data_IF_328188612960
#
_entry.id   IF_328188612960
#
_cell.length_a   1.000
_cell.length_b   1.000
_cell.length_c   1.000
_cell.angle_alpha   90.00
_cell.angle_beta   90.00
_cell.angle_gamma   90.00
#
_symmetry.space_group_name_H-M   'P 1'
#
loop_
_entity.id
_entity.type
_entity.pdbx_description
1 polymer ?
#
# COMPACT_ATOMS: atom_id res chain seq x y z
N UNK A 1 16.16 -18.47 -8.18
CA UNK A 1 15.98 -17.13 -7.57
C UNK A 1 14.74 -16.72 -7.71
N UNK A 2 14.07 -16.28 -6.63
CA UNK A 2 12.16 -15.99 -6.64
C UNK A 2 12.45 -14.57 -7.32
N UNK A 3 10.93 -14.33 -7.56
CA UNK A 3 10.27 -13.05 -7.77
C UNK A 3 10.29 -12.13 -6.72
N UNK A 4 9.97 -10.59 -6.50
CA UNK A 4 9.49 -10.00 -5.54
C UNK A 4 8.63 -9.32 -5.89
N UNK A 5 7.28 -9.59 -5.57
CA UNK A 5 6.59 -8.66 -5.50
C UNK A 5 6.30 -7.52 -4.39
N UNK A 6 6.19 -6.23 -4.93
CA UNK A 6 5.79 -5.18 -4.02
C UNK A 6 4.73 -4.73 -4.33
N UNK A 7 3.51 -4.55 -3.66
CA UNK A 7 2.48 -3.91 -3.59
C UNK A 7 2.15 -2.45 -2.90
N UNK A 8 1.73 -1.52 -3.56
CA UNK A 8 0.67 -1.00 -2.73
C UNK A 8 -0.79 -1.49 -1.78
N UNK A 9 -1.21 -0.79 -0.97
CA UNK A 9 -2.43 -1.40 -0.12
C UNK A 9 -3.58 -0.74 -0.96
N UNK A 10 -3.55 0.48 -0.93
CA UNK A 10 -5.03 1.67 -0.82
C UNK A 10 -5.06 1.89 -2.74
N UNK A 11 -6.50 1.40 -3.25
CA UNK A 11 -6.58 0.93 -4.54
C UNK A 11 -5.65 0.23 -5.14
N UNK A 12 -5.37 -0.83 -4.41
CA UNK A 12 -4.47 -1.48 -5.07
C UNK A 12 -4.74 -3.11 -4.94
N UNK A 13 -4.73 -3.27 -3.36
CA UNK A 13 -4.94 -4.22 -2.42
C UNK A 13 -6.20 -4.22 -2.03
N UNK A 14 -6.69 -2.96 -1.39
CA UNK A 14 -7.87 -2.74 -1.52
C UNK A 14 -8.50 -1.93 -2.63
N UNK A 15 -9.49 -2.16 -2.86
CA UNK A 15 -10.54 -1.05 -4.00
C UNK A 15 -10.83 0.12 -3.52
N UNK A 16 -10.52 0.57 -2.61
CA UNK A 16 -10.97 2.03 -1.72
C UNK A 16 -9.51 2.68 -1.15
N UNK A 17 -9.17 4.19 -0.81
CA UNK A 17 -8.26 4.05 0.22
C UNK A 17 -8.92 4.10 1.81
N UNK A 18 -8.49 3.35 2.17
CA UNK A 18 -8.51 2.86 3.93
C UNK A 18 -8.87 4.54 4.77
N UNK A 19 -7.77 5.06 4.30
CA UNK A 19 -7.82 7.02 5.28
C UNK A 19 -9.18 7.07 5.31
N UNK A 20 -10.07 7.74 3.93
CA UNK A 20 -10.86 8.03 3.57
C UNK A 20 -12.13 7.18 4.02
N UNK A 21 -12.15 6.07 3.75
CA UNK A 21 -13.15 4.56 4.31
C UNK A 21 -13.52 4.81 6.02
N UNK A 22 -12.48 4.77 6.15
CA UNK A 22 -12.50 5.02 7.81
C UNK A 22 -13.93 6.34 8.50
N UNK A 23 -13.86 7.21 7.82
CA UNK A 23 -14.68 8.34 7.82
C UNK A 23 -16.17 7.73 8.02
N UNK A 24 -16.83 6.78 7.52
CA UNK A 24 -18.04 5.93 7.51
C UNK A 24 -18.43 5.73 9.14
N UNK A 25 -17.16 5.54 9.92
CA UNK A 25 -17.38 5.14 11.64
C UNK A 25 -17.92 7.03 11.99
N UNK A 26 -18.00 7.94 11.50
CA UNK A 26 -18.33 9.40 11.97
C UNK A 26 -19.79 9.45 11.82
N UNK A 27 -20.79 10.07 13.11
CA UNK A 27 -21.66 9.93 13.17
C UNK A 27 -22.49 10.49 11.33
N UNK A 28 -23.70 9.90 11.36
CA UNK A 28 -24.18 10.16 9.77
C UNK A 28 -22.96 10.13 8.59
N UNK A 29 -21.78 9.21 8.59
CA UNK A 29 -21.15 9.31 7.94
C UNK A 29 -20.26 10.13 7.06
N UNK A 30 -20.21 11.02 8.02
CA UNK A 30 -19.85 12.38 7.34
C UNK A 30 -18.73 13.30 8.65
N UNK A 31 -17.95 13.74 7.83
CA UNK A 31 -17.17 14.71 9.06
C UNK A 31 -17.66 16.07 9.41
N UNK A 32 -17.57 16.67 10.61
CA UNK A 32 -17.60 18.07 10.49
C UNK A 32 -17.03 19.15 9.08
N UNK A 33 -17.68 20.20 8.76
CA UNK A 33 -17.08 21.00 7.69
C UNK A 33 -15.96 21.91 7.96
N UNK A 34 -15.52 22.04 9.33
CA UNK A 34 -14.11 22.22 9.78
C UNK A 34 -13.34 21.32 9.92
N UNK A 35 -13.49 20.15 10.40
CA UNK A 35 -12.43 19.27 10.12
C UNK A 35 -12.38 18.95 8.97
N UNK A 36 -13.46 18.84 7.78
CA UNK A 36 -13.09 18.49 6.02
C UNK A 36 -11.87 19.43 5.63
N UNK A 37 -12.53 21.14 5.51
CA UNK A 37 -11.37 21.73 5.17
C UNK A 37 -10.19 21.75 6.18
N UNK A 38 -9.63 21.53 7.15
CA UNK A 38 -8.26 21.43 7.96
C UNK A 38 -7.14 21.03 7.38
N UNK A 39 -7.32 20.12 5.94
CA UNK A 39 -6.17 19.70 5.25
C UNK A 39 -5.30 20.51 4.94
N UNK A 40 -4.21 20.56 5.17
CA UNK A 40 -3.10 21.84 4.72
C UNK A 40 -2.62 20.80 3.85
N UNK A 41 -1.88 21.35 2.59
CA UNK A 41 -1.21 20.39 1.54
C UNK A 41 0.16 19.51 1.80
N UNK A 42 0.47 18.49 2.14
CA UNK A 42 1.55 17.79 2.30
C UNK A 42 0.99 17.44 4.58
N UNK A 43 0.29 17.59 4.68
CA UNK A 43 0.23 17.61 6.18
C UNK A 43 -1.09 16.21 6.52
N UNK A 44 -1.34 15.47 5.49
CA UNK A 44 -2.28 14.19 5.06
C UNK A 44 -1.61 13.72 6.39
N UNK A 45 -0.69 12.98 7.39
CA UNK A 45 -1.03 12.02 8.22
C UNK A 45 -1.57 12.85 9.61
N UNK A 46 -1.25 14.75 9.80
CA UNK A 46 -1.76 15.48 10.96
C UNK A 46 -2.76 15.33 10.85
N UNK A 47 -3.54 15.83 9.16
CA UNK A 47 -5.27 15.50 9.30
C UNK A 47 -5.83 14.53 9.39
N UNK A 48 -4.94 13.36 9.25
CA UNK A 48 -5.92 11.89 10.07
C UNK A 48 -5.84 11.90 10.78
N UNK A 49 -5.20 12.57 11.66
CA UNK A 49 -4.44 12.27 13.25
C UNK A 49 -5.72 13.29 14.17
N UNK A 50 -6.30 14.21 13.50
CA UNK A 50 -7.65 14.98 13.89
C UNK A 50 -9.17 14.17 13.47
N UNK A 51 -8.93 13.48 12.38
CA UNK A 51 -9.96 12.61 12.17
C UNK A 51 -9.95 11.67 13.65
N UNK A 52 -9.05 10.64 13.66
CA UNK A 52 -9.14 9.88 14.67
C UNK A 52 -9.26 10.42 16.15
N UNK A 53 -8.66 11.59 16.08
CA UNK A 53 -9.00 12.37 17.78
C UNK A 53 -10.98 12.46 17.86
N UNK A 54 -11.07 13.26 16.44
CA UNK A 54 -12.85 13.45 15.99
C UNK A 54 -13.44 11.94 16.67
N UNK A 55 -13.29 11.20 15.59
CA UNK A 55 -13.77 9.78 15.78
C UNK A 55 -13.75 9.38 17.30
N UNK A 56 -12.55 9.48 18.15
CA UNK A 56 -12.71 9.49 19.40
C UNK A 56 -13.49 9.80 20.59
N UNK A 57 -13.88 11.42 20.58
CA UNK A 57 -14.60 12.00 20.66
C UNK A 57 -16.30 12.25 20.48
N UNK A 58 -16.21 11.10 19.37
CA UNK A 58 -18.08 11.05 19.24
C UNK A 58 -18.08 9.31 19.85
N UNK A 59 -17.23 8.77 20.20
CA UNK A 59 -17.49 7.64 21.20
C UNK A 59 -16.75 6.59 20.41
N UNK A 60 -16.15 6.18 18.96
CA UNK A 60 -16.12 5.57 18.15
C UNK A 60 -14.71 4.69 19.03
N UNK A 61 -14.92 3.32 18.81
CA UNK A 61 -13.78 2.47 19.34
C UNK A 61 -13.18 1.78 18.47
N UNK A 62 -12.12 0.85 19.29
CA UNK A 62 -11.55 0.05 17.94
C UNK A 62 -12.56 -0.91 17.26
N UNK A 63 -13.07 -1.93 18.09
CA UNK A 63 -14.10 -2.59 17.36
C UNK A 63 -14.91 -2.37 16.23
N UNK A 64 -15.32 -0.59 16.77
CA UNK A 64 -16.17 -0.15 15.72
C UNK A 64 -15.89 0.03 14.29
N UNK A 65 -14.71 0.73 14.52
CA UNK A 65 -13.55 1.11 13.65
C UNK A 65 -13.34 0.08 12.62
N UNK A 66 -12.61 -1.26 13.25
CA UNK A 66 -12.57 -2.74 12.73
C UNK A 66 -13.63 -3.56 12.04
N UNK A 67 -15.07 -3.02 12.09
CA UNK A 67 -16.17 -3.84 11.99
C UNK A 67 -15.97 -3.06 10.46
N UNK A 68 -16.29 -1.68 10.54
CA UNK A 68 -16.12 -0.87 9.39
C UNK A 68 -15.18 -1.20 8.20
N UNK A 69 -13.32 -1.26 8.95
CA UNK A 69 -12.43 -1.41 7.91
C UNK A 69 -12.41 -2.74 7.49
N UNK A 70 -12.51 -3.93 7.92
CA UNK A 70 -13.16 -5.32 7.40
C UNK A 70 -13.78 -5.26 6.13
N UNK A 71 -14.93 -4.72 6.25
CA UNK A 71 -15.84 -4.23 4.90
C UNK A 71 -15.44 -3.80 4.21
N UNK A 72 -13.94 -2.39 3.52
CA UNK A 72 -13.53 -2.29 2.31
C UNK A 72 -13.29 -2.98 1.69
N UNK A 73 -14.02 -2.98 0.22
CA UNK A 73 -14.03 -4.34 -0.88
C UNK A 73 -12.56 -4.27 -1.08
N UNK A 74 -12.27 -5.53 -1.08
CA UNK A 74 -10.95 -5.98 -2.19
C UNK A 74 -11.31 -5.90 -3.56
N UNK A 75 -9.94 -5.25 -4.18
CA UNK A 75 -10.02 -5.04 -5.72
C UNK A 75 -10.07 -6.47 -6.55
N UNK A 76 -11.28 -6.23 -7.39
CA UNK A 76 -11.70 -7.65 -8.34
C UNK A 76 -10.55 -8.26 -8.67
N UNK A 77 -10.72 -10.03 -8.20
CA UNK A 77 -9.90 -10.51 -8.68
C UNK A 77 -8.14 -10.55 -7.76
N UNK A 78 -8.49 -9.71 -6.87
CA UNK A 78 -7.18 -9.82 -5.88
C UNK A 78 -7.15 -10.68 -4.65
N UNK A 79 -8.03 -11.50 -3.98
CA UNK A 79 -8.18 -12.02 -3.40
C UNK A 79 -7.34 -14.02 -4.02
N UNK A 80 -8.36 -14.11 -4.98
CA UNK A 80 -7.59 -14.83 -5.98
C UNK A 80 -6.01 -15.09 -5.85
N UNK A 81 -5.50 -13.79 -6.95
CA UNK A 81 -3.97 -13.59 -6.83
C UNK A 81 -3.68 -13.98 -5.63
N UNK A 82 -3.89 -13.18 -4.51
CA UNK A 82 -2.97 -13.57 -3.24
C UNK A 82 -2.97 -15.04 -2.90
N UNK A 83 -3.90 -15.55 -3.15
CA UNK A 83 -4.22 -17.00 -2.64
C UNK A 83 -2.80 -18.23 -3.71
N UNK A 84 -2.87 -17.48 -4.95
CA UNK A 84 -2.04 -17.62 -5.78
C UNK A 84 -0.59 -17.75 -5.43
N UNK A 85 -0.27 -16.25 -5.24
CA UNK A 85 1.05 -16.09 -4.64
C UNK A 85 1.44 -16.98 -3.66
N UNK A 86 -0.11 -16.94 -2.42
CA UNK A 86 0.42 -17.69 -1.27
C UNK A 86 0.88 -19.28 -1.47
N UNK A 87 0.25 -19.63 -2.85
CA UNK A 87 0.57 -21.39 -3.17
C UNK A 87 1.95 -21.59 -3.84
N UNK A 88 2.51 -20.60 -3.91
CA UNK A 88 3.35 -20.55 -4.75
C UNK A 88 4.91 -19.46 -4.26
N UNK A 89 4.82 -20.30 -2.90
CA UNK A 89 5.94 -19.15 -1.74
C UNK A 89 7.45 -19.48 -2.38
N UNK A 90 7.59 -20.71 -2.95
CA UNK A 90 9.24 -21.32 -3.37
C UNK A 90 9.36 -20.11 -5.21
N UNK A 91 8.49 -19.80 -5.48
CA UNK A 91 8.75 -18.58 -6.55
C UNK A 91 8.97 -17.42 -5.94
N UNK A 92 7.78 -16.74 -5.34
CA UNK A 92 7.72 -15.57 -4.74
C UNK A 92 8.01 -15.21 -3.35
N UNK A 93 8.71 -13.88 -3.31
CA UNK A 93 8.57 -13.23 -2.04
C UNK A 93 7.60 -12.20 -2.45
N UNK A 94 6.80 -11.77 -1.04
CA UNK A 94 6.05 -10.79 -1.46
C UNK A 94 5.62 -9.67 -0.40
N UNK A 95 6.22 -8.43 -0.02
CA UNK A 95 5.76 -7.24 0.40
C UNK A 95 4.39 -6.35 0.27
N UNK A 96 4.30 -5.43 1.40
CA UNK A 96 3.50 -4.56 1.06
C UNK A 96 4.74 -2.54 1.39
N UNK A 97 4.58 -2.47 0.68
CA UNK A 97 4.95 -0.64 1.22
C UNK A 97 3.93 0.62 0.90
N UNK A 98 3.22 0.85 1.85
CA UNK A 98 1.99 1.38 1.87
C UNK A 98 1.93 2.95 3.09
N UNK A 99 1.36 3.95 2.56
CA UNK A 99 1.21 5.28 3.12
C UNK A 99 -0.27 5.09 4.07
N UNK A 100 -1.01 3.78 4.64
CA UNK A 100 -1.68 3.60 5.24
C UNK A 100 -1.16 3.09 6.50
N UNK A 101 -2.16 2.14 7.07
CA UNK A 101 -0.98 1.72 8.98
C UNK A 101 -1.12 0.63 9.41
N UNK A 102 -0.23 0.23 10.47
CA UNK A 102 -0.40 -1.12 10.80
C UNK A 102 -1.70 -1.57 11.03
N UNK A 103 -2.52 -1.06 11.57
CA UNK A 103 -3.89 -1.35 12.12
C UNK A 103 -4.67 -1.82 11.55
N UNK A 104 -5.46 -1.12 10.31
CA UNK A 104 -6.10 -0.88 9.15
C UNK A 104 -5.40 -2.63 8.27
N UNK A 105 -4.28 -2.32 7.70
CA UNK A 105 -3.60 -3.30 7.12
C UNK A 105 -3.85 -4.67 8.02
N UNK A 106 -3.86 -5.00 8.82
CA UNK A 106 -3.17 -6.08 9.75
C UNK A 106 -4.93 -6.03 9.78
N UNK A 107 -5.95 -5.48 10.24
CA UNK A 107 -7.24 -6.01 10.25
C UNK A 107 -7.98 -6.60 8.86
N UNK A 108 -7.58 -6.24 8.09
CA UNK A 108 -8.17 -6.55 5.86
C UNK A 108 -7.40 -7.38 6.11
N UNK A 109 -6.28 -7.87 6.04
CA UNK A 109 -5.75 -9.10 5.49
C UNK A 109 -6.10 -9.93 6.53
N UNK A 110 -5.88 -10.25 8.20
CA UNK A 110 -6.14 -11.04 8.83
C UNK A 110 -7.83 -11.90 8.84
N UNK A 111 -8.61 -10.73 8.69
CA UNK A 111 -9.86 -10.98 8.34
C UNK A 111 -10.56 -12.14 7.17
N UNK A 112 -9.30 -11.42 5.48
CA UNK A 112 -9.57 -12.49 4.75
C UNK A 112 -8.76 -13.67 4.79
N UNK A 113 -7.90 -13.96 5.36
CA UNK A 113 -7.01 -15.00 5.70
C UNK A 113 -6.29 -14.90 4.70
N UNK A 114 -5.30 -13.83 4.39
CA UNK A 114 -4.51 -13.67 2.71
C UNK A 114 -3.14 -13.15 4.16
N UNK A 115 -2.87 -12.41 5.51
CA UNK A 115 -1.78 -12.17 6.19
C UNK A 115 -0.45 -12.88 6.03
N UNK A 116 -0.63 -13.75 5.65
CA UNK A 116 0.60 -15.26 5.67
C UNK A 116 1.15 -14.94 3.97
N UNK A 117 0.29 -13.85 3.14
CA UNK A 117 0.97 -14.19 1.77
C UNK A 117 2.35 -13.53 1.99
N UNK A 118 1.99 -12.13 3.18
CA UNK A 118 2.83 -11.11 2.74
C UNK A 118 4.38 -11.73 3.49
N UNK A 119 5.16 -11.45 3.39
CA UNK A 119 6.98 -11.27 4.15
C UNK A 119 7.04 -10.39 5.19
N UNK A 120 6.99 -9.20 4.42
CA UNK A 120 7.15 -8.00 5.04
C UNK A 120 6.05 -7.30 5.19
N UNK A 121 5.39 -6.19 5.70
CA UNK A 121 4.81 -4.50 5.07
C UNK A 121 5.19 -3.61 5.86
N UNK A 122 5.59 -2.60 5.34
CA UNK A 122 6.17 -1.74 5.46
C UNK A 122 5.21 -0.86 5.56
N UNK A 123 4.39 0.41 6.83
CA UNK A 123 3.41 1.75 6.74
C UNK A 123 3.53 1.99 7.99
N UNK A 124 3.06 2.77 8.10
CA UNK A 124 2.72 4.15 9.41
C UNK A 124 2.70 3.45 10.12
N UNK A 125 3.27 3.06 11.67
CA UNK A 125 2.99 2.55 12.86
C UNK A 125 1.62 3.52 13.37
N UNK A 126 0.75 2.45 13.82
CA UNK A 126 -0.19 2.76 14.25
C UNK A 126 -0.88 2.21 15.83
N UNK A 127 -0.95 2.85 16.94
CA UNK A 127 -1.57 2.19 18.07
C UNK A 127 -2.69 3.27 18.68
N UNK A 128 -3.62 2.46 19.39
CA UNK A 128 -4.33 3.23 20.54
C UNK A 128 -3.64 3.56 21.61
N UNK A 129 -4.15 4.92 21.47
CA UNK A 129 -3.51 5.71 23.03
C UNK A 129 -4.48 5.64 24.56
N UNK A 130 -4.08 5.61 25.34
CA UNK A 130 -4.75 5.90 26.57
C UNK A 130 -6.31 6.07 26.73
N UNK A 131 -6.92 7.04 25.80
CA UNK A 131 -8.03 7.45 25.62
C UNK A 131 -8.63 6.62 24.69
N UNK A 132 -7.95 5.99 23.94
CA UNK A 132 -8.68 4.82 22.87
C UNK A 132 -8.58 5.49 21.84
N UNK A 133 -8.22 6.62 21.14
CA UNK A 133 -7.89 7.26 20.17
C UNK A 133 -6.83 6.32 19.16
N UNK A 134 -6.96 6.22 18.00
CA UNK A 134 -6.28 5.71 16.79
C UNK A 134 -5.05 6.55 16.82
N UNK A 135 -3.63 6.27 17.01
CA UNK A 135 -2.73 7.17 16.68
C UNK A 135 -2.00 6.87 15.34
N UNK A 136 -1.45 7.45 14.52
CA UNK A 136 -0.23 7.16 13.48
C UNK A 136 0.93 8.08 13.51
N UNK A 137 2.16 7.23 13.51
CA UNK A 137 3.38 7.91 13.15
C UNK A 137 4.13 7.95 12.31
N UNK A 138 4.90 8.55 11.45
CA UNK A 138 5.22 8.35 10.28
C UNK A 138 6.60 7.33 9.91
N UNK A 139 6.73 6.34 9.01
CA UNK A 139 7.15 5.31 9.15
C UNK A 139 8.89 5.25 8.91
N UNK A 140 9.16 6.46 8.92
CA UNK A 140 11.22 6.66 9.02
C UNK A 140 10.96 7.94 8.59
N UNK A 141 11.94 8.85 8.95
CA UNK A 141 13.05 10.13 8.50
C UNK A 141 13.47 9.61 7.17
N UNK A 142 13.55 10.61 6.46
CA UNK A 142 13.71 10.64 5.02
C UNK A 142 13.90 12.09 4.39
N UNK A 143 15.14 12.30 3.43
CA UNK A 143 15.14 13.46 2.92
C UNK A 143 14.85 13.55 1.17
N UNK A 144 14.37 12.41 0.88
CA UNK A 144 13.42 12.41 -0.49
C UNK A 144 12.58 14.06 -0.77
N UNK A 145 12.94 14.52 -1.76
CA UNK A 145 12.55 15.76 -1.98
C UNK A 145 10.72 15.46 -2.72
N UNK A 146 10.68 14.42 -3.37
CA UNK A 146 9.63 14.36 -3.66
C UNK A 146 8.06 13.44 -2.96
N UNK A 147 8.64 12.57 -1.93
CA UNK A 147 7.76 11.61 -1.27
C UNK A 147 7.51 12.64 -0.32
N UNK A 148 6.19 11.99 0.45
CA UNK A 148 5.74 13.05 1.69
C UNK A 148 6.64 13.01 2.80
N UNK A 149 6.35 13.61 4.26
CA UNK A 149 7.43 12.93 4.88
C UNK A 149 7.04 12.06 5.80
N UNK A 150 6.26 11.18 5.88
CA UNK A 150 5.77 9.75 6.39
C UNK A 150 6.43 8.78 6.02
N UNK A 151 6.65 8.58 4.73
CA UNK A 151 7.46 7.69 3.87
C UNK A 151 8.01 7.42 2.71
N UNK A 152 8.67 7.22 2.38
CA UNK A 152 9.50 7.28 0.62
C UNK A 152 9.40 5.36 0.24
N UNK A 153 8.50 5.12 -0.19
CA UNK A 153 8.47 3.64 -0.79
C UNK A 153 9.78 3.51 -1.40
N UNK A 154 10.40 4.18 -2.25
CA UNK A 154 11.67 3.55 -2.90
C UNK A 154 12.85 3.59 -1.92
N UNK A 155 13.27 4.20 -0.67
CA UNK A 155 13.88 4.24 0.04
C UNK A 155 14.11 3.03 0.94
N UNK A 156 12.43 2.21 1.37
CA UNK A 156 11.76 1.22 1.98
C UNK A 156 12.65 -0.04 0.77
N UNK A 157 12.20 -0.07 -0.03
CA UNK A 157 12.71 -1.06 -1.24
C UNK A 157 13.54 -1.08 -1.45
N UNK A 158 14.88 0.10 -1.79
CA UNK A 158 16.04 0.19 -1.60
C UNK A 158 16.65 -0.69 -0.24
N UNK A 159 16.39 -0.37 0.38
CA UNK A 159 16.84 -0.95 1.86
C UNK A 159 16.75 -2.82 2.63
N UNK A 160 15.60 -2.50 1.74
CA UNK A 160 14.77 -4.27 1.61
C UNK A 160 15.79 -5.16 0.89
N UNK A 161 16.02 -4.49 -0.59
CA UNK A 161 16.37 -5.43 -1.35
C UNK A 161 18.01 -5.21 -0.95
N UNK A 162 18.69 -4.44 -0.15
CA UNK A 162 20.01 -4.38 -0.01
C UNK A 162 20.33 -5.63 1.37
N UNK A 163 19.46 -5.41 2.40
CA UNK A 163 18.71 -6.40 2.95
C UNK A 163 19.00 -7.84 2.69
N UNK A 164 18.06 -8.11 1.92
CA UNK A 164 18.35 -9.49 1.15
C UNK A 164 19.39 -10.23 0.63
N UNK A 165 20.12 -8.60 -0.12
CA UNK A 165 21.41 -9.26 -0.55
C UNK A 165 22.21 -9.54 0.30
N UNK A 166 22.41 -9.11 1.17
CA UNK A 166 23.69 -9.40 2.18
C UNK A 166 23.15 -10.55 3.01
N UNK A 167 21.94 -11.24 2.89
CA UNK A 167 21.50 -12.42 3.51
C UNK A 167 21.46 -13.71 2.37
N UNK A 168 22.32 -13.40 1.39
CA UNK A 168 22.80 -13.95 0.43
C UNK A 168 21.34 -14.55 -0.34
N UNK A 169 20.45 -13.32 -0.16
CA UNK A 169 19.17 -14.07 -1.03
C UNK A 169 18.73 -12.76 -2.62
N UNK A 170 18.95 -13.07 -3.65
CA UNK A 170 18.75 -12.02 -4.95
C UNK A 170 17.74 -12.77 -5.81
N UNK A 171 17.07 -11.72 -6.37
CA UNK A 171 15.80 -11.66 -7.00
C UNK A 171 16.37 -11.97 -8.46
N UNK A 172 15.21 -12.38 -9.37
CA UNK A 172 15.56 -12.80 -10.41
C UNK A 172 14.87 -11.31 -11.17
N UNK A 173 13.59 -10.95 -10.39
CA UNK A 173 12.73 -9.71 -11.08
C UNK A 173 12.07 -8.71 -10.16
N UNK A 174 12.21 -7.60 -9.67
CA UNK A 174 10.95 -6.94 -8.76
C UNK A 174 9.87 -6.44 -9.64
N UNK A 175 8.81 -7.03 -9.52
CA UNK A 175 7.63 -6.52 -9.83
C UNK A 175 6.59 -5.76 -9.09
N UNK A 176 6.77 -4.12 -9.38
CA UNK A 176 5.81 -3.25 -8.80
C UNK A 176 4.57 -3.50 -8.89
N UNK A 177 3.67 -3.67 -8.10
CA UNK A 177 1.92 -3.02 -8.64
C UNK A 177 1.78 -1.61 -7.60
N UNK A 178 1.26 -0.74 -8.16
CA UNK A 178 0.13 0.33 -7.39
C UNK A 178 -0.34 1.32 -8.56
N UNK A 179 -0.77 2.19 -7.94
CA UNK A 179 -1.97 3.07 -8.67
C UNK A 179 -1.62 4.31 -8.48
N UNK A 180 -0.59 5.02 -7.32
CA UNK A 180 -1.02 6.43 -6.77
C UNK A 180 0.83 7.17 -7.16
N UNK A 181 0.21 8.58 -6.92
CA UNK A 181 1.43 9.20 -7.34
C UNK A 181 3.04 8.98 -6.26
N UNK A 182 2.99 8.83 -5.13
CA UNK A 182 3.91 8.04 -3.70
C UNK A 182 4.34 6.81 -4.61
N UNK A 183 3.38 5.87 -5.16
CA UNK A 183 4.18 4.71 -6.36
C UNK A 183 5.31 5.35 -7.27
N UNK A 184 5.02 6.62 -7.94
CA UNK A 184 6.56 7.07 -9.02
C UNK A 184 7.57 6.55 -8.24
N UNK A 185 8.47 6.90 -7.56
CA UNK A 185 9.18 7.06 -6.99
C UNK A 185 10.21 5.24 -6.86
N UNK A 186 9.54 4.59 -6.38
CA UNK A 186 10.21 3.31 -6.71
C UNK A 186 10.27 2.90 -7.55
N UNK A 187 9.08 3.10 -8.32
CA UNK A 187 8.93 3.16 -9.88
C UNK A 187 10.42 2.92 -10.43
N UNK A 188 10.81 4.21 -10.54
CA UNK A 188 12.50 4.83 -10.74
C UNK A 188 13.49 4.12 -10.09
N UNK A 189 13.56 3.04 -9.15
CA UNK A 189 14.72 2.20 -8.69
C UNK A 189 14.61 0.99 -9.47
N UNK A 190 13.25 0.61 -10.06
CA UNK A 190 13.40 -0.66 -11.13
C UNK A 190 14.60 -0.35 -12.36
N UNK A 191 15.11 -1.52 -12.36
CA UNK A 191 16.32 -1.91 -13.44
C UNK A 191 15.42 -2.67 -14.72
N UNK A 192 15.73 -2.67 -16.21
CA UNK A 192 16.20 -3.60 -16.95
C UNK A 192 15.82 -4.65 -16.23
N UNK A 193 14.73 -5.49 -16.59
CA UNK A 193 14.16 -6.21 -16.69
C UNK A 193 12.93 -7.15 -15.91
N UNK A 194 12.78 -5.96 -15.07
CA UNK A 194 11.74 -5.50 -13.84
C UNK A 194 10.58 -4.94 -14.03
N UNK A 195 9.25 -5.43 -14.09
CA UNK A 195 7.92 -4.79 -13.96
C UNK A 195 7.73 -3.62 -13.07
N UNK A 196 6.95 -2.64 -13.76
CA UNK A 196 6.34 -1.19 -13.16
C UNK A 196 5.07 -2.19 -13.28
N UNK A 197 3.95 -2.37 -12.83
CA UNK A 197 2.61 -2.73 -13.23
C UNK A 197 1.45 -1.07 -12.44
N UNK A 198 1.16 -0.19 -12.97
CA UNK A 198 0.35 0.86 -12.81
C UNK A 198 -1.01 0.75 -13.29
N UNK A 199 -1.97 0.71 -12.14
CA UNK A 199 -3.07 0.67 -12.28
C UNK A 199 -3.84 1.70 -13.32
N UNK A 200 -4.66 0.99 -13.91
CA UNK A 200 -5.51 1.83 -14.91
C UNK A 200 -6.37 2.84 -14.45
N UNK A 201 -6.18 4.21 -14.52
CA UNK A 201 -6.77 5.57 -14.64
C UNK A 201 -6.03 6.25 -13.37
N UNK A 202 -5.45 5.51 -12.58
CA UNK A 202 -4.74 6.36 -11.45
C UNK A 202 -3.88 7.04 -11.84
N UNK A 203 -3.08 7.76 -10.89
CA UNK A 203 -2.34 8.76 -11.11
C UNK A 203 -0.79 8.32 -11.67
N UNK A 204 -0.39 7.50 -11.42
CA UNK A 204 1.21 6.36 -11.50
C UNK A 204 0.59 6.14 -13.07
N UNK A 205 -0.28 5.35 -13.55
CA UNK A 205 -0.29 4.99 -14.96
C UNK A 205 0.00 6.47 -15.73
N UNK A 206 -0.52 7.64 -15.33
CA UNK A 206 -0.70 9.09 -15.87
C UNK A 206 1.27 9.84 -15.94
N UNK A 207 1.67 9.39 -14.29
CA UNK A 207 2.76 9.80 -14.25
C UNK A 207 3.95 9.37 -15.15
N UNK A 208 3.69 7.84 -15.40
CA UNK A 208 4.68 6.82 -15.78
C UNK A 208 4.86 7.53 -17.40
N UNK A 209 3.58 8.03 -18.21
CA UNK A 209 3.75 8.29 -19.27
C UNK A 209 4.09 9.46 -19.55
N UNK A 210 4.19 10.31 -18.72
CA UNK A 210 5.05 11.74 -18.62
C UNK A 210 7.00 11.48 -18.40
N UNK A 211 7.01 10.58 -17.45
CA UNK A 211 8.50 10.76 -16.86
C UNK A 211 8.99 8.71 -17.26
N UNK A 212 8.26 8.70 -18.90
CA UNK A 212 9.01 7.51 -19.26
C UNK A 212 10.66 7.55 -19.63
N UNK A 213 11.05 7.99 -19.79
CA UNK A 213 12.20 8.54 -20.36
C UNK A 213 13.23 8.26 -18.54
N UNK A 214 12.64 8.35 -17.94
CA UNK A 214 13.40 7.81 -16.04
C UNK A 214 13.10 6.55 -15.57
N UNK A 215 11.99 5.59 -16.48
CA UNK A 215 11.74 4.40 -16.36
C UNK A 215 12.57 3.38 -16.89
N UNK A 216 13.13 2.70 -16.33
CA UNK A 216 14.17 1.25 -16.95
C UNK A 216 12.98 -0.39 -16.93
N UNK A 217 12.40 -0.12 -16.21
CA UNK A 217 11.14 -1.06 -16.44
C UNK A 217 10.35 -1.38 -17.06
N UNK A 218 9.84 -2.60 -17.44
CA UNK A 218 8.56 -2.83 -18.48
C UNK A 218 7.51 -2.02 -17.75
N UNK A 219 6.50 -1.81 -18.38
CA UNK A 219 5.28 -1.05 -17.96
C UNK A 219 4.18 -2.32 -18.15
N UNK A 220 3.58 -2.70 -17.36
CA UNK A 220 2.44 -4.14 -17.71
C UNK A 220 1.08 -3.05 -16.86
N UNK A 221 0.33 -2.39 -17.56
CA UNK A 221 -0.90 -1.50 -16.91
C UNK A 221 -2.07 -2.45 -16.47
N UNK A 222 -2.80 -2.72 -15.65
CA UNK A 222 -3.73 -3.54 -15.13
C UNK A 222 -4.90 -3.04 -14.53
N UNK A 223 -6.21 -3.39 -14.33
CA UNK A 223 -7.00 -3.05 -14.33
C UNK A 223 -8.31 -4.18 -12.93
N UNK A 224 -7.64 -5.32 -12.74
CA UNK A 224 -7.79 -6.24 -12.13
C UNK A 224 -6.46 -7.10 -11.42
N UNK A 225 -6.74 -7.82 -10.63
CA UNK A 225 -6.21 -9.06 -9.26
C UNK A 225 -5.75 -10.06 -10.85
N UNK A 226 -6.75 -10.48 -11.94
CA UNK A 226 -7.20 -11.22 -12.84
C UNK A 226 -5.69 -10.74 -13.90
N UNK A 227 -5.67 -9.97 -14.32
CA UNK A 227 -4.61 -9.17 -15.36
C UNK A 227 -3.42 -9.74 -14.63
N UNK A 228 -2.95 -9.09 -13.14
CA UNK A 228 -1.79 -9.39 -12.46
C UNK A 228 -1.61 -10.89 -12.28
N UNK A 229 -2.23 -11.57 -11.71
CA UNK A 229 -2.46 -12.51 -11.71
C UNK A 229 -1.96 -13.55 -13.33
N UNK A 230 -2.93 -13.02 -14.51
CA UNK A 230 -1.94 -13.89 -15.48
C UNK A 230 -0.90 -13.31 -16.01
N UNK A 231 -0.25 -12.15 -15.79
CA UNK A 231 0.95 -11.56 -15.39
C UNK A 231 1.86 -12.29 -15.42
N UNK A 232 1.90 -12.98 -13.87
CA UNK A 232 2.58 -13.50 -13.00
C UNK A 232 2.51 -15.42 -13.70
N UNK A 233 1.79 -15.90 -13.85
CA UNK A 233 1.41 -17.11 -14.49
C UNK A 233 2.74 -17.02 -15.62
N UNK A 234 2.41 -16.30 -16.67
CA UNK A 234 3.54 -15.76 -17.75
C UNK A 234 4.92 -15.91 -17.50
N UNK A 235 5.25 -15.34 -16.56
CA UNK A 235 6.64 -14.95 -15.75
C UNK A 235 7.25 -16.09 -15.18
N UNK A 236 6.21 -17.20 -14.99
CA UNK A 236 6.80 -18.51 -13.99
C UNK A 236 6.95 -19.40 -15.29
N UNK A 237 6.01 -19.22 -16.42
CA UNK A 237 6.67 -20.44 -17.40
C UNK A 237 7.74 -20.41 -18.38
N UNK A 238 8.12 -18.79 -18.23
CA UNK A 238 9.92 -18.21 -18.65
C UNK A 238 10.90 -18.67 -17.95
#
# INVERSE_FOLDING_TARGET
MKILLVFDFDHTIVNDNSDTWIVQCAPDKKLPNVLQNSYEKGKWTEYMGRIFTYLGEQGIREDDMKRIMIAIPYTPGMTELLHFIGQNKDRFDCIIISDSNTIFIDWILTHANVNAVFDQVFTNPATFDRFGNLTVQNFHVHHCATCPKNLCKRKVLEEFVAKQTSNGVQYSKIVYIGDGSNDLCPVTFLKKGDVAMPRVGYTLEKRIAKEIKLIDSSISVWSSGAEILSHLKHLLEE
#
